data_IF_758793605048
#
_entry.id   IF_758793605048
#
_cell.length_a   1.000
_cell.length_b   1.000
_cell.length_c   1.000
_cell.angle_alpha   90.00
_cell.angle_beta   90.00
_cell.angle_gamma   90.00
#
_symmetry.space_group_name_H-M   'P 1'
#
loop_
_entity.id
_entity.type
_entity.pdbx_description
1 polymer ?
#
# COMPACT_ATOMS: atom_id res chain seq x y z
N UNK A 1 39.63 -1.57 3.27
CA UNK A 1 38.37 -2.35 3.27
C UNK A 1 37.27 -1.66 3.03
N UNK A 2 36.92 -1.83 1.98
CA UNK A 2 35.74 -0.49 1.10
C UNK A 2 34.20 -1.37 1.16
N UNK A 3 33.08 -0.72 1.16
CA UNK A 3 31.62 -1.09 1.66
C UNK A 3 31.34 -0.74 2.65
N UNK A 4 30.18 -0.17 3.62
CA UNK A 4 29.43 0.77 2.67
C UNK A 4 28.31 0.50 3.36
N UNK A 5 28.19 1.75 4.77
CA UNK A 5 26.90 2.29 5.27
C UNK A 5 26.38 3.10 4.26
N UNK A 6 25.50 2.15 3.65
CA UNK A 6 24.58 3.05 2.67
C UNK A 6 23.22 3.10 3.72
N UNK A 7 23.40 4.00 5.10
CA UNK A 7 21.84 4.59 5.70
C UNK A 7 21.45 5.18 4.45
N UNK A 8 21.00 4.89 4.09
CA UNK A 8 19.67 5.09 3.03
C UNK A 8 18.56 5.90 4.40
N UNK A 9 18.80 7.55 4.21
CA UNK A 9 17.76 8.32 4.99
C UNK A 9 16.18 8.02 4.52
N UNK A 10 15.65 7.66 5.30
CA UNK A 10 14.27 7.14 4.59
C UNK A 10 13.57 7.74 5.47
N UNK A 11 13.33 9.24 4.51
CA UNK A 11 12.16 9.94 4.68
C UNK A 11 11.58 9.83 5.64
N UNK A 12 11.57 11.19 7.02
CA UNK A 12 10.35 10.96 7.98
C UNK A 12 9.44 11.38 7.15
N UNK A 13 8.22 10.75 6.85
CA UNK A 13 6.61 11.68 6.31
C UNK A 13 6.46 12.36 7.78
N UNK A 14 6.28 13.53 8.10
CA UNK A 14 5.35 13.72 9.46
C UNK A 14 3.95 14.37 8.30
N UNK A 15 2.51 13.15 9.29
CA UNK A 15 1.68 14.01 8.56
C UNK A 15 1.10 15.10 9.23
N UNK A 16 1.29 16.13 8.87
CA UNK A 16 0.69 17.27 9.40
C UNK A 16 -0.56 17.25 9.25
N UNK A 17 -1.46 16.92 10.84
CA UNK A 17 -2.66 17.89 11.10
C UNK A 17 -3.09 18.77 10.70
N UNK A 18 -3.13 19.40 9.55
CA UNK A 18 -4.07 20.29 9.14
C UNK A 18 -5.55 19.81 8.90
N UNK A 19 -6.13 21.01 9.54
CA UNK A 19 -8.01 20.71 9.15
C UNK A 19 -8.57 20.80 8.23
N UNK A 20 -8.83 19.52 8.15
CA UNK A 20 -9.73 19.46 6.52
C UNK A 20 -11.13 20.06 6.31
N UNK A 21 -11.17 21.69 5.96
CA UNK A 21 -12.22 22.25 5.71
C UNK A 21 -12.79 21.28 3.84
N UNK A 22 -13.86 20.45 4.29
CA UNK A 22 -14.40 19.79 3.56
C UNK A 22 -15.78 20.98 3.06
N UNK A 23 -15.28 21.45 1.54
CA UNK A 23 -16.26 22.62 0.58
C UNK A 23 -16.79 21.65 0.06
N UNK A 24 -17.97 20.63 0.32
CA UNK A 24 -19.05 19.83 -0.31
C UNK A 24 -19.22 20.67 -1.04
N UNK A 25 -18.87 20.50 -2.67
CA UNK A 25 -19.39 20.85 -3.76
C UNK A 25 -19.83 19.51 -4.37
N UNK A 26 -20.74 19.63 -4.27
CA UNK A 26 -21.94 18.03 -5.23
C UNK A 26 -21.85 18.68 -6.64
N UNK A 27 -21.22 17.94 -7.61
CA UNK A 27 -21.77 18.23 -8.74
C UNK A 27 -22.03 16.25 -9.55
N UNK A 28 -23.35 15.80 -9.21
CA UNK A 28 -24.31 15.09 -9.55
C UNK A 28 -23.17 14.31 -10.85
N UNK A 29 -22.10 13.17 -11.09
CA UNK A 29 -22.52 12.54 -11.73
C UNK A 29 -23.22 11.39 -12.00
N UNK A 30 -24.21 11.17 -12.57
CA UNK A 30 -25.14 9.86 -12.43
C UNK A 30 -24.24 8.53 -11.92
N UNK A 31 -24.96 7.79 -11.20
CA UNK A 31 -24.58 6.25 -10.21
C UNK A 31 -24.91 5.32 -11.99
N UNK A 32 -24.08 5.04 -12.59
CA UNK A 32 -24.10 3.87 -13.38
C UNK A 32 -24.65 2.42 -12.52
N UNK A 33 -26.15 2.03 -12.27
CA UNK A 33 -26.84 1.28 -12.05
C UNK A 33 -26.07 0.23 -11.62
N UNK A 34 -25.86 -0.02 -10.14
CA UNK A 34 -25.28 -1.93 -10.02
C UNK A 34 -26.76 -2.27 -10.56
N UNK A 35 -26.81 -3.34 -11.55
CA UNK A 35 -27.33 -4.99 -11.42
C UNK A 35 -26.72 -5.33 -13.22
N UNK A 36 -25.67 -5.76 -13.32
CA UNK A 36 -25.29 -6.66 -14.79
C UNK A 36 -23.99 -7.29 -14.63
N UNK A 37 -23.83 -8.57 -14.94
CA UNK A 37 -22.90 -8.77 -15.25
C UNK A 37 -21.98 -7.68 -15.86
N UNK A 38 -20.81 -7.49 -15.24
CA UNK A 38 -19.97 -6.64 -16.18
C UNK A 38 -19.10 -7.20 -17.01
N UNK A 39 -20.08 -7.61 -17.94
CA UNK A 39 -19.27 -8.51 -19.10
C UNK A 39 -17.85 -7.84 -19.37
N UNK A 40 -16.68 -8.26 -19.17
CA UNK A 40 -15.37 -7.24 -18.57
C UNK A 40 -15.09 -7.37 -20.81
N UNK A 41 -15.40 -5.98 -21.19
CA UNK A 41 -14.86 -5.98 -22.70
C UNK A 41 -13.16 -5.91 -23.14
N UNK A 42 -12.69 -7.36 -22.98
CA UNK A 42 -10.86 -7.09 -23.16
C UNK A 42 -10.67 -6.71 -24.19
N UNK A 43 -10.18 -5.85 -24.55
CA UNK A 43 -9.23 -5.09 -25.68
C UNK A 43 -8.56 -6.31 -26.47
N UNK A 44 -8.56 -6.81 -27.60
CA UNK A 44 -8.01 -8.17 -28.17
C UNK A 44 -6.40 -6.75 -28.94
N UNK A 45 -6.08 -5.71 -28.68
CA UNK A 45 -4.95 -5.89 -28.96
C UNK A 45 -4.16 -5.13 -27.86
N UNK A 46 -4.92 -5.04 -26.51
CA UNK A 46 -4.09 -4.55 -25.32
C UNK A 46 -3.32 -6.09 -25.14
N UNK A 47 -2.18 -6.28 -24.59
CA UNK A 47 -1.19 -6.97 -24.01
C UNK A 47 -1.74 -7.47 -22.93
N UNK A 48 -1.92 -6.59 -22.31
CA UNK A 48 -2.57 -6.38 -20.63
C UNK A 48 -3.94 -7.38 -19.98
N UNK A 49 -4.70 -6.70 -21.31
CA UNK A 49 -6.03 -7.76 -21.33
C UNK A 49 -6.19 -9.23 -21.66
N UNK A 50 -5.02 -9.73 -22.20
CA UNK A 50 -5.08 -10.84 -22.72
C UNK A 50 -4.22 -11.75 -21.04
N UNK A 51 -3.28 -10.90 -20.29
CA UNK A 51 -2.47 -11.86 -19.30
C UNK A 51 -3.73 -11.85 -18.60
N UNK A 52 -3.95 -13.37 -18.31
CA UNK A 52 -4.91 -14.41 -16.55
C UNK A 52 -3.94 -14.53 -15.65
N UNK A 53 -3.88 -13.29 -14.32
CA UNK A 53 -3.05 -13.45 -13.69
C UNK A 53 -3.92 -14.75 -12.74
N UNK A 54 -3.49 -15.81 -11.71
CA UNK A 54 -3.82 -16.53 -11.16
C UNK A 54 -4.38 -15.88 -9.63
N UNK A 55 -5.59 -16.42 -9.69
CA UNK A 55 -5.46 -15.97 -8.20
C UNK A 55 -4.97 -15.94 -7.07
N UNK A 56 -4.02 -14.59 -6.29
CA UNK A 56 -3.43 -15.34 -5.60
C UNK A 56 -3.84 -16.67 -4.36
N UNK A 57 -2.58 -17.13 -3.81
CA UNK A 57 -2.81 -18.14 -2.77
C UNK A 57 -3.74 -17.41 -1.36
N UNK A 58 -3.68 -17.94 -0.68
CA UNK A 58 -4.11 -17.55 0.76
C UNK A 58 -3.14 -16.78 1.49
N UNK A 59 -2.00 -17.64 1.37
CA UNK A 59 -0.68 -17.13 1.95
C UNK A 59 0.06 -15.63 1.18
N UNK A 60 -0.24 -15.80 0.17
CA UNK A 60 -0.08 -14.87 -0.79
C UNK A 60 -1.04 -13.06 -0.46
N UNK A 61 -2.23 -13.56 -0.03
CA UNK A 61 -2.96 -12.32 0.35
C UNK A 61 -3.01 -11.87 1.57
N UNK A 62 -2.04 -12.34 2.39
CA UNK A 62 -1.38 -11.84 3.82
C UNK A 62 -0.81 -10.95 3.55
N UNK A 63 -0.90 -9.43 4.09
CA UNK A 63 -0.24 -8.27 3.82
C UNK A 63 -0.01 -7.76 5.75
N UNK A 64 1.84 -7.96 5.95
CA UNK A 64 1.99 -7.69 6.79
C UNK A 64 2.47 -5.96 7.45
N UNK A 65 2.32 -5.48 7.96
CA UNK A 65 2.24 -3.69 8.36
C UNK A 65 3.04 -3.53 9.22
N UNK A 66 3.89 -3.19 9.34
CA UNK A 66 4.82 -2.38 10.42
C UNK A 66 5.08 -0.54 10.01
N UNK A 67 4.90 -0.47 11.68
CA UNK A 67 5.31 0.94 11.69
C UNK A 67 6.55 1.14 12.85
N UNK A 68 7.76 1.24 12.01
CA UNK A 68 9.01 1.02 12.92
C UNK A 68 9.06 2.51 13.25
N UNK A 69 8.31 3.30 12.83
CA UNK A 69 9.09 4.46 13.76
C UNK A 69 7.69 5.72 13.91
N UNK A 70 6.50 6.15 14.57
CA UNK A 70 5.44 6.89 15.10
C UNK A 70 6.41 8.06 15.60
N UNK A 71 5.98 9.34 14.96
CA UNK A 71 6.50 10.74 15.75
C UNK A 71 5.26 11.66 15.42
N UNK A 72 5.01 11.27 16.53
CA UNK A 72 3.93 12.96 16.86
C UNK A 72 4.39 14.52 17.53
N UNK A 73 3.60 15.32 17.76
CA UNK A 73 4.55 16.75 18.19
C UNK A 73 5.31 16.51 19.65
N UNK A 74 4.63 15.34 20.49
CA UNK A 74 5.17 15.68 21.68
C UNK A 74 5.84 14.08 21.73
N UNK A 75 5.27 13.06 21.53
CA UNK A 75 5.80 11.93 21.11
C UNK A 75 7.17 11.11 20.12
N UNK A 76 7.43 10.18 20.51
CA UNK A 76 8.50 9.34 19.60
C UNK A 76 8.31 8.14 20.21
N UNK A 77 8.17 7.16 19.27
CA UNK A 77 8.11 5.56 19.52
C UNK A 77 8.67 4.91 18.84
N UNK A 78 9.65 3.77 18.97
CA UNK A 78 10.01 3.17 17.80
C UNK A 78 10.10 1.68 18.30
N UNK A 79 9.87 0.24 17.12
CA UNK A 79 9.90 -0.30 17.62
C UNK A 79 11.54 -1.35 16.71
N UNK A 80 11.93 -2.60 17.43
CA UNK A 80 12.54 -3.50 16.63
C UNK A 80 11.94 -3.87 15.66
N UNK A 81 12.37 -4.05 14.33
CA UNK A 81 11.68 -5.13 13.21
C UNK A 81 11.80 -6.16 14.04
N UNK A 82 10.51 -6.97 13.50
CA UNK A 82 9.98 -8.14 13.92
C UNK A 82 10.72 -9.51 13.55
N UNK A 83 10.78 -10.32 13.99
CA UNK A 83 11.72 -11.57 13.43
C UNK A 83 11.28 -11.41 12.16
N UNK A 84 9.43 -12.08 11.90
CA UNK A 84 8.97 -12.45 11.14
C UNK A 84 9.73 -11.30 9.41
N UNK A 85 9.91 -10.60 9.90
CA UNK A 85 10.44 -9.30 8.49
C UNK A 85 11.60 -8.68 8.32
N UNK A 86 12.87 -9.38 8.96
CA UNK A 86 13.73 -9.98 8.73
C UNK A 86 13.83 -10.31 7.44
N UNK A 87 15.61 -10.49 6.55
CA UNK A 87 15.46 -10.79 5.46
C UNK A 87 15.98 -12.12 5.05
N UNK A 88 16.37 -12.46 6.51
CA UNK A 88 17.04 -13.68 7.10
C UNK A 88 15.96 -14.77 7.30
N UNK A 89 14.59 -14.12 7.39
CA UNK A 89 13.33 -14.97 8.34
C UNK A 89 13.11 -15.69 7.03
N UNK A 90 12.56 -17.27 7.48
CA UNK A 90 12.16 -18.40 6.78
C UNK A 90 10.52 -18.52 7.55
N UNK A 91 9.45 -18.82 6.82
CA UNK A 91 8.57 -19.60 7.46
C UNK A 91 8.73 -20.72 7.57
N UNK A 92 8.28 -21.45 8.82
CA UNK A 92 8.29 -23.53 9.09
C UNK A 92 7.72 -23.85 8.49
#
# INVERSE_FOLDING_TARGET
>A
MQTGTDNSEKEVVYIKADSIQTQNQSQSQELSSCAGIATQVRDHLCTECKLVRPDPTEKELVMYLHALRYKGPDFEYSTRIPEWAREDWEED
#
